data_IF_397671566526
#
_entry.id   IF_397671566526
#
_cell.length_a   1.000
_cell.length_b   1.000
_cell.length_c   1.000
_cell.angle_alpha   90.00
_cell.angle_beta   90.00
_cell.angle_gamma   90.00
#
_symmetry.space_group_name_H-M   'P 1'
#
loop_
_entity.id
_entity.type
_entity.pdbx_description
1 polymer ?
#
# COMPACT_ATOMS: atom_id res chain seq x y z
N UNK A 1 -6.24 -29.49 -5.86
CA UNK A 1 -6.73 -29.33 -4.61
C UNK A 1 -5.75 -28.04 -4.30
N UNK A 2 -7.23 -27.25 -3.58
CA UNK A 2 -7.04 -25.87 -3.13
C UNK A 2 -6.06 -25.95 -2.17
N UNK A 3 -4.66 -25.66 -2.05
CA UNK A 3 -3.84 -25.53 -0.69
C UNK A 3 -4.71 -24.45 0.37
N UNK A 4 -4.63 -24.56 1.24
CA UNK A 4 -5.21 -23.40 2.27
C UNK A 4 -4.13 -23.21 2.80
N UNK A 5 -3.71 -21.55 2.07
CA UNK A 5 -2.80 -20.48 2.49
C UNK A 5 -3.20 -20.10 4.52
N UNK A 6 -2.51 -20.59 5.52
CA UNK A 6 -2.50 -19.94 6.83
C UNK A 6 -1.87 -19.00 7.19
N UNK A 7 -1.76 -17.87 7.27
CA UNK A 7 -1.71 -16.54 7.43
C UNK A 7 -0.76 -16.53 8.75
N UNK A 8 -0.07 -16.03 9.34
CA UNK A 8 0.72 -16.02 10.47
C UNK A 8 0.90 -14.81 11.27
N UNK A 9 1.03 -14.57 12.23
CA UNK A 9 1.31 -12.88 12.98
C UNK A 9 1.84 -13.48 14.35
N UNK A 10 2.95 -12.97 14.66
CA UNK A 10 3.28 -13.16 16.05
C UNK A 10 3.25 -11.48 16.60
N UNK A 11 2.66 -12.05 17.57
CA UNK A 11 2.24 -9.63 18.25
C UNK A 11 3.21 -9.83 19.55
N UNK A 12 3.50 -8.93 19.80
CA UNK A 12 4.00 -8.36 21.06
C UNK A 12 3.12 -7.37 22.21
N UNK A 13 2.50 -8.25 22.93
CA UNK A 13 1.47 -7.11 23.62
C UNK A 13 1.70 -6.71 25.04
N UNK A 14 1.35 -5.60 25.21
CA UNK A 14 1.25 -5.10 26.57
C UNK A 14 0.25 -5.67 27.27
N UNK A 15 0.07 -6.59 28.01
CA UNK A 15 -1.33 -6.87 28.96
C UNK A 15 -1.63 -5.72 30.11
N UNK A 16 -0.91 -5.33 30.67
CA UNK A 16 -1.59 -4.31 31.64
C UNK A 16 -1.86 -3.08 30.90
N UNK A 17 -1.13 -2.37 29.84
CA UNK A 17 -1.81 -0.99 28.84
C UNK A 17 -2.88 -1.43 27.77
N UNK A 18 -3.02 -3.14 27.81
CA UNK A 18 -4.26 -3.63 26.86
C UNK A 18 -3.52 -3.22 25.85
N UNK A 19 -2.42 -3.22 25.31
CA UNK A 19 -2.32 -2.88 23.38
C UNK A 19 -1.15 -3.75 23.35
N UNK A 20 -1.43 -3.83 21.40
CA UNK A 20 -0.19 -4.46 20.60
C UNK A 20 0.85 -3.54 20.51
N UNK A 21 2.13 -3.51 20.62
CA UNK A 21 3.07 -2.76 20.33
C UNK A 21 3.92 -3.31 19.35
N UNK A 22 3.82 -4.49 19.21
CA UNK A 22 5.06 -4.95 17.50
C UNK A 22 3.87 -6.35 17.09
N UNK A 23 3.73 -5.98 15.39
CA UNK A 23 3.63 -7.31 15.36
C UNK A 23 4.36 -7.81 13.87
N UNK A 24 4.88 -8.82 13.99
CA UNK A 24 5.85 -9.52 12.91
C UNK A 24 4.67 -10.66 12.29
N UNK A 25 5.04 -10.02 10.99
CA UNK A 25 4.33 -10.83 9.74
C UNK A 25 4.72 -11.35 8.69
N UNK A 26 5.09 -12.53 8.43
CA UNK A 26 5.12 -13.23 6.71
C UNK A 26 4.89 -12.26 5.64
N UNK A 27 5.60 -12.04 4.70
CA UNK A 27 5.18 -11.47 3.03
C UNK A 27 4.15 -11.71 2.58
N UNK A 28 3.30 -12.91 2.45
CA UNK A 28 2.14 -13.11 2.14
C UNK A 28 1.18 -11.48 3.08
N UNK A 29 0.95 -11.86 4.54
CA UNK A 29 -0.02 -11.01 4.59
C UNK A 29 0.84 -9.39 4.90
N UNK A 30 1.96 -9.39 4.66
CA UNK A 30 2.35 -7.77 4.04
C UNK A 30 1.63 -7.05 2.92
N UNK A 31 2.09 -8.25 1.64
CA UNK A 31 1.21 -8.43 0.17
C UNK A 31 0.30 -7.78 0.74
N UNK A 32 -0.49 -8.76 0.95
CA UNK A 32 -2.28 -8.29 1.62
C UNK A 32 -2.09 -7.00 2.27
N UNK A 33 -2.04 -6.74 3.16
CA UNK A 33 -2.41 -5.41 3.68
C UNK A 33 -1.76 -4.15 2.84
N UNK A 34 -0.89 -4.30 1.92
CA UNK A 34 -0.22 -3.36 1.23
C UNK A 34 -1.62 -2.94 -0.13
N UNK A 35 -1.69 -4.31 -0.08
CA UNK A 35 -2.97 -4.24 -1.42
C UNK A 35 -4.22 -3.71 -1.03
N UNK A 36 -4.55 -4.18 0.14
CA UNK A 36 -5.46 -3.25 0.67
C UNK A 36 -5.19 -2.12 0.75
N UNK A 37 -3.74 -1.42 1.26
CA UNK A 37 -3.96 0.07 1.58
C UNK A 37 -3.81 1.08 0.51
N UNK A 38 -2.83 0.12 -0.68
CA UNK A 38 -2.54 1.08 -2.35
C UNK A 38 -3.88 1.54 -2.74
N UNK A 39 -4.90 1.11 -2.62
CA UNK A 39 -6.11 1.65 -3.32
C UNK A 39 -6.72 3.16 -2.98
N UNK A 40 -7.14 2.68 -1.33
CA UNK A 40 -7.83 3.72 -0.60
C UNK A 40 -6.77 5.09 -0.06
N UNK A 41 -5.32 4.47 -0.08
CA UNK A 41 -4.63 5.41 -0.21
C UNK A 41 -3.97 6.15 -1.35
N UNK A 42 -3.41 5.20 -2.26
CA UNK A 42 -3.68 6.37 -3.47
C UNK A 42 -4.85 6.85 -4.23
N UNK A 43 -5.82 6.60 -3.88
CA UNK A 43 -7.07 7.81 -4.47
C UNK A 43 -7.49 8.95 -3.36
N UNK A 44 -6.72 8.60 -2.10
CA UNK A 44 -7.46 9.59 -1.25
C UNK A 44 -6.30 10.51 -1.49
N UNK A 45 -5.05 10.17 -2.07
CA UNK A 45 -4.21 11.22 -1.78
C UNK A 45 -4.36 11.70 -3.31
N UNK A 46 -4.89 11.54 -4.45
CA UNK A 46 -5.09 12.36 -6.08
C UNK A 46 -6.34 13.17 -5.26
N UNK A 47 -7.59 12.61 -4.62
CA UNK A 47 -8.59 13.30 -4.74
C UNK A 47 -8.43 14.68 -3.92
N UNK A 48 -7.59 14.74 -2.36
CA UNK A 48 -7.16 15.65 -1.75
C UNK A 48 -6.32 16.24 -2.17
N UNK A 49 -5.42 15.81 -3.06
CA UNK A 49 -4.41 17.00 -3.72
C UNK A 49 -5.34 17.63 -4.29
N UNK A 50 -6.29 17.94 -4.45
CA UNK A 50 -6.78 19.09 -5.37
C UNK A 50 -7.54 19.96 -4.44
N UNK A 51 -7.68 19.46 -3.23
CA UNK A 51 -8.68 20.16 -2.75
C UNK A 51 -7.96 20.97 -1.04
N UNK A 52 -6.39 20.50 -1.49
CA UNK A 52 -5.69 21.35 -0.69
C UNK A 52 -5.18 20.33 0.58
N UNK A 53 -4.59 19.56 0.06
CA UNK A 53 -3.52 18.26 1.13
C UNK A 53 -2.90 18.83 2.03
N UNK A 54 -2.51 18.73 3.10
CA UNK A 54 -1.93 19.22 3.69
C UNK A 54 -0.64 18.40 4.74
N UNK A 55 0.64 17.83 4.34
CA UNK A 55 1.24 16.66 5.34
C UNK A 55 1.98 15.95 4.44
N UNK A 56 2.68 15.20 5.07
CA UNK A 56 3.91 14.45 4.34
C UNK A 56 3.27 13.52 3.50
N UNK A 57 2.16 13.20 3.03
CA UNK A 57 1.37 11.99 1.76
C UNK A 57 1.48 13.34 0.76
N UNK A 58 0.96 14.35 1.20
CA UNK A 58 1.16 15.67 -0.29
C UNK A 58 2.56 15.49 -0.40
N UNK A 59 3.73 16.01 0.42
CA UNK A 59 4.84 16.80 0.17
C UNK A 59 5.19 15.38 -0.76
N UNK A 60 4.63 14.19 -0.37
CA UNK A 60 5.32 13.00 -0.81
C UNK A 60 4.60 12.57 -2.67
N UNK A 61 3.55 13.35 -2.73
CA UNK A 61 2.60 13.16 -3.87
C UNK A 61 3.37 13.84 -5.02
N UNK A 62 3.46 14.98 -4.16
CA UNK A 62 4.05 16.54 -5.42
C UNK A 62 5.84 16.27 -6.26
N UNK A 63 6.43 15.13 -4.63
CA UNK A 63 7.63 14.49 -4.93
C UNK A 63 7.34 14.03 -6.51
N UNK A 64 6.71 12.86 -5.93
CA UNK A 64 6.50 11.61 -7.38
C UNK A 64 5.99 12.23 -8.69
N UNK A 65 5.28 13.42 -8.20
CA UNK A 65 4.53 14.14 -9.46
C UNK A 65 5.71 14.82 -10.54
N UNK A 66 6.69 15.63 -9.84
CA UNK A 66 7.58 16.10 -10.54
C UNK A 66 9.00 15.25 -10.74
N UNK A 67 8.76 14.14 -10.23
CA UNK A 67 9.91 13.24 -10.58
C UNK A 67 9.94 12.57 -12.14
N UNK A 68 11.41 13.22 -12.41
CA UNK A 68 11.70 12.87 -14.07
C UNK A 68 11.64 11.51 -14.07
N UNK A 69 11.12 11.38 -15.73
CA UNK A 69 11.13 9.94 -16.29
C UNK A 69 11.97 9.59 -16.31
N UNK A 70 13.37 9.76 -16.53
CA UNK A 70 14.55 9.14 -16.04
C UNK A 70 14.74 8.02 -14.64
N UNK A 71 14.10 8.26 -14.09
CA UNK A 71 13.99 7.83 -12.92
C UNK A 71 12.97 6.40 -12.60
N UNK A 72 12.05 6.38 -14.29
CA UNK A 72 11.33 5.09 -13.92
C UNK A 72 11.58 4.48 -15.14
N UNK A 73 11.18 2.55 -14.73
CA UNK A 73 11.75 2.00 -16.04
C UNK A 73 10.49 2.50 -17.01
N UNK A 74 11.38 2.28 -18.40
CA UNK A 74 10.86 2.30 -19.32
C UNK A 74 8.99 1.69 -19.83
N UNK A 75 8.80 0.76 -19.34
CA UNK A 75 7.74 -0.03 -19.23
C UNK A 75 6.60 0.51 -18.23
N UNK A 76 6.68 1.60 -17.27
CA UNK A 76 6.02 2.00 -16.00
C UNK A 76 5.44 3.27 -16.54
N UNK A 77 4.58 3.42 -16.48
CA UNK A 77 3.56 4.38 -16.68
C UNK A 77 3.49 4.94 -15.04
N UNK A 78 4.18 6.63 -15.15
CA UNK A 78 3.82 7.48 -13.86
C UNK A 78 2.50 7.67 -13.34
N UNK A 79 1.33 7.43 -14.36
CA UNK A 79 -0.38 7.73 -13.93
C UNK A 79 -0.24 6.30 -13.15
N UNK A 80 0.06 5.10 -13.02
CA UNK A 80 -0.08 4.50 -12.36
C UNK A 80 0.46 4.40 -10.42
N UNK A 81 0.93 5.13 -10.84
CA UNK A 81 1.25 5.22 -9.35
C UNK A 81 0.69 7.08 -8.66
N UNK A 82 0.11 7.67 -9.44
CA UNK A 82 -0.60 8.70 -9.44
C UNK A 82 -2.24 8.91 -9.49
N UNK A 83 -2.35 7.85 -10.28
CA UNK A 83 -3.96 6.95 -10.56
C UNK A 83 -3.46 6.22 -10.68
N UNK A 84 -3.55 5.25 -9.48
CA UNK A 84 -3.72 3.67 -9.13
C UNK A 84 -5.37 3.62 -9.89
N UNK A 85 -5.47 2.87 -11.27
CA UNK A 85 -6.80 2.08 -11.35
C UNK A 85 -6.62 0.43 -10.22
N UNK A 86 -7.89 0.10 -10.55
CA UNK A 86 -8.32 -1.08 -10.40
C UNK A 86 -8.27 -1.90 -11.20
N UNK A 87 -6.72 -2.44 -11.06
CA UNK A 87 -6.49 -3.48 -11.79
C UNK A 87 -6.17 -4.98 -11.07
N UNK A 88 -7.44 -5.67 -11.39
CA UNK A 88 -7.76 -6.92 -10.50
C UNK A 88 -6.08 -8.16 -11.11
N UNK A 89 -5.42 -7.49 -11.54
CA UNK A 89 -4.22 -8.63 -12.10
C UNK A 89 -3.28 -8.90 -11.35
N UNK A 90 -3.31 -7.62 -10.04
CA UNK A 90 -2.58 -7.21 -9.12
C UNK A 90 -2.83 -8.87 -7.95
N UNK A 91 -4.35 -9.13 -7.90
CA UNK A 91 -4.80 -10.06 -6.71
C UNK A 91 -4.45 -11.59 -7.00
N UNK A 92 -3.67 -11.45 -7.60
CA UNK A 92 -3.13 -13.41 -8.14
C UNK A 92 -2.45 -14.09 -7.33
N UNK A 93 -2.16 -13.42 -6.06
CA UNK A 93 -1.02 -14.10 -5.39
C UNK A 93 -1.67 -13.35 -3.98
N UNK A 94 -3.26 -13.37 -3.76
CA UNK A 94 -3.53 -13.08 -2.73
C UNK A 94 -3.80 -14.55 -1.60
N UNK A 95 -3.14 -15.04 -0.77
CA UNK A 95 -3.76 -16.40 -0.37
C UNK A 95 -5.60 -16.18 -0.11
N UNK A 96 -6.51 -16.67 0.01
CA UNK A 96 -7.78 -16.51 -0.25
C UNK A 96 -8.27 -16.74 1.07
#
# INVERSE_FOLDING_TARGET
MATSTTVTLKLLIDTKGQRVLYAEAGKDFVDFLFNILILPVGTVIRLLAKEGMVGCLANLYERVENLGDTYFQPTTNKDTLLKPNYSSSLATNVPR
#
